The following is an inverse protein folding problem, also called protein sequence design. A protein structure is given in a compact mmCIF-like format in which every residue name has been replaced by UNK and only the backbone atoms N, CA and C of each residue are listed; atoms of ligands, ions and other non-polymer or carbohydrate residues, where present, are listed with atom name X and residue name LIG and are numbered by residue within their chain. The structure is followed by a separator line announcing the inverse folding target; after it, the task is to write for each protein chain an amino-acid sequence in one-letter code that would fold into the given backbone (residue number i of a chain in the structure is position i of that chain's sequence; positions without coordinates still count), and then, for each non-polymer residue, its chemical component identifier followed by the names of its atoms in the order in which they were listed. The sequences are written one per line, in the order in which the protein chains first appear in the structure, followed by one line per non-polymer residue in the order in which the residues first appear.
data_IF_816983862033
#
_entry.id   IF_816983862033
#
_cell.length_a   1.000
_cell.length_b   1.000
_cell.length_c   1.000
_cell.angle_alpha   90.00
_cell.angle_beta   90.00
_cell.angle_gamma   90.00
#
_symmetry.space_group_name_H-M   'P 1'
#
loop_
_entity.id
_entity.type
_entity.pdbx_description
1 polymer ?
#
# COMPACT_ATOMS: atom_id res chain seq x y z
N UNK A 1 -77.27 -24.20 106.29
CA UNK A 1 -76.98 -25.18 104.58
C UNK A 1 -78.08 -26.70 105.17
N UNK A 2 -78.74 -26.77 104.20
CA UNK A 2 -78.93 -28.58 104.17
C UNK A 2 -77.72 -28.90 103.27
N UNK A 3 -77.24 -30.50 103.99
CA UNK A 3 -76.46 -31.36 103.25
C UNK A 3 -76.45 -31.49 101.43
N UNK A 4 -78.15 -31.12 100.88
CA UNK A 4 -77.71 -31.19 99.48
C UNK A 4 -77.29 -30.14 98.88
N UNK A 5 -77.37 -28.67 99.81
CA UNK A 5 -76.94 -27.56 99.07
C UNK A 5 -75.62 -27.26 98.89
N UNK A 6 -75.18 -28.25 99.69
CA UNK A 6 -73.33 -28.18 100.17
C UNK A 6 -72.85 -29.42 99.03
N UNK A 7 -73.98 -30.25 98.93
CA UNK A 7 -73.35 -31.37 97.49
C UNK A 7 -73.37 -30.44 96.39
N UNK A 8 -74.53 -29.70 95.70
CA UNK A 8 -74.83 -29.23 94.81
C UNK A 8 -73.72 -28.35 94.77
N UNK A 9 -72.83 -27.35 95.30
CA UNK A 9 -71.79 -26.77 95.54
C UNK A 9 -70.74 -27.58 95.09
N UNK A 10 -70.61 -28.51 95.67
CA UNK A 10 -69.49 -29.24 95.70
C UNK A 10 -69.21 -29.75 93.97
N UNK A 11 -70.40 -30.32 93.76
CA UNK A 11 -70.81 -30.11 92.14
C UNK A 11 -70.45 -29.70 91.27
N UNK A 12 -71.21 -28.37 91.76
CA UNK A 12 -70.55 -27.34 90.70
C UNK A 12 -68.90 -27.31 90.32
N UNK A 13 -68.28 -26.56 91.71
CA UNK A 13 -67.28 -26.49 91.77
C UNK A 13 -66.19 -27.50 91.04
N UNK A 14 -66.78 -28.78 91.30
CA UNK A 14 -65.99 -30.16 90.44
C UNK A 14 -65.99 -29.51 88.75
N UNK A 15 -66.92 -29.44 88.66
CA UNK A 15 -67.38 -29.01 86.86
C UNK A 15 -66.33 -27.73 86.76
N UNK A 16 -66.59 -26.89 87.58
CA UNK A 16 -65.91 -25.60 87.38
C UNK A 16 -64.24 -26.04 87.52
N UNK A 17 -63.88 -26.52 87.88
CA UNK A 17 -62.24 -27.24 88.19
C UNK A 17 -62.40 -27.89 86.80
N UNK A 18 -63.21 -28.55 86.25
CA UNK A 18 -63.06 -29.68 85.42
C UNK A 18 -62.47 -28.67 83.69
N UNK A 19 -63.18 -27.44 84.18
CA UNK A 19 -63.38 -26.86 82.41
C UNK A 19 -62.56 -25.70 82.83
N UNK A 20 -61.77 -25.54 84.08
CA UNK A 20 -60.45 -24.57 83.99
C UNK A 20 -58.93 -25.65 83.60
N UNK A 21 -59.30 -27.22 83.86
CA UNK A 21 -58.22 -28.31 83.54
C UNK A 21 -58.02 -28.03 81.68
N UNK A 22 -59.25 -28.21 82.02
CA UNK A 22 -59.77 -28.33 80.38
C UNK A 22 -59.21 -27.07 79.24
N UNK A 23 -59.19 -25.95 79.94
CA UNK A 23 -58.87 -24.63 78.98
C UNK A 23 -57.51 -24.93 79.51
N UNK A 24 -56.71 -25.02 80.13
CA UNK A 24 -55.47 -24.65 80.51
C UNK A 24 -54.45 -25.98 79.53
N UNK A 25 -55.36 -27.16 79.60
CA UNK A 25 -54.87 -27.66 78.52
C UNK A 25 -54.58 -27.24 77.10
N UNK A 26 -56.09 -26.65 76.59
CA UNK A 26 -55.85 -26.00 75.37
C UNK A 26 -55.14 -24.84 75.38
N UNK A 27 -55.00 -24.20 76.21
CA UNK A 27 -54.20 -23.23 75.87
C UNK A 27 -52.92 -23.27 76.39
N UNK A 28 -51.98 -24.68 76.72
CA UNK A 28 -50.96 -24.93 76.66
C UNK A 28 -50.87 -25.71 75.22
N UNK A 29 -51.86 -26.55 74.35
CA UNK A 29 -51.79 -26.45 73.27
C UNK A 29 -51.63 -25.28 72.45
N UNK A 30 -52.48 -24.44 72.33
CA UNK A 30 -52.40 -23.57 71.52
C UNK A 30 -50.83 -22.45 71.68
N UNK A 31 -50.17 -22.36 72.83
CA UNK A 31 -48.81 -21.94 73.29
C UNK A 31 -47.72 -22.37 72.59
N UNK A 32 -47.94 -24.24 72.44
CA UNK A 32 -46.85 -24.94 71.72
C UNK A 32 -47.09 -24.81 70.06
N UNK A 33 -48.66 -24.50 69.69
CA UNK A 33 -48.12 -24.55 68.45
C UNK A 33 -47.85 -23.23 67.81
N UNK A 34 -48.19 -21.86 68.81
CA UNK A 34 -47.84 -20.61 68.73
C UNK A 34 -45.88 -20.74 68.33
N UNK A 35 -45.72 -21.32 69.42
CA UNK A 35 -44.00 -21.36 69.65
C UNK A 35 -43.75 -21.97 68.21
N UNK A 36 -44.42 -23.17 67.58
CA UNK A 36 -43.90 -23.75 66.28
C UNK A 36 -43.76 -22.74 65.16
N UNK A 37 -44.94 -22.12 65.32
CA UNK A 37 -45.29 -21.07 64.09
C UNK A 37 -44.28 -20.36 63.98
N UNK A 38 -43.96 -19.60 65.49
CA UNK A 38 -43.13 -18.14 65.27
C UNK A 38 -41.37 -19.20 65.43
N UNK A 39 -40.95 -20.76 64.99
CA UNK A 39 -39.58 -20.71 64.89
C UNK A 39 -39.82 -21.19 63.39
N UNK A 40 -41.04 -21.37 63.21
CA UNK A 40 -41.32 -21.67 61.29
C UNK A 40 -41.40 -20.16 60.77
N UNK A 41 -41.52 -18.94 61.21
CA UNK A 41 -41.53 -17.89 61.14
C UNK A 41 -40.20 -17.26 61.00
N UNK A 42 -39.34 -17.32 61.62
CA UNK A 42 -37.72 -17.06 61.63
C UNK A 42 -37.67 -18.22 60.58
N UNK A 43 -37.37 -19.10 60.13
CA UNK A 43 -37.29 -20.11 59.14
C UNK A 43 -37.40 -19.02 57.98
N UNK A 44 -38.44 -19.23 57.72
CA UNK A 44 -38.63 -18.59 56.16
C UNK A 44 -38.24 -17.07 56.13
N UNK A 45 -38.12 -16.35 57.42
CA UNK A 45 -37.47 -15.02 57.16
C UNK A 45 -35.74 -15.30 56.83
N UNK A 46 -35.20 -16.09 57.61
CA UNK A 46 -33.88 -16.20 57.23
C UNK A 46 -33.69 -16.89 55.64
N UNK A 47 -34.58 -17.91 55.13
CA UNK A 47 -34.77 -18.04 53.76
C UNK A 47 -34.74 -17.05 52.70
N UNK A 48 -35.66 -15.85 53.51
CA UNK A 48 -35.79 -14.78 52.20
C UNK A 48 -35.15 -13.97 52.41
N UNK A 49 -34.26 -14.28 53.59
CA UNK A 49 -32.83 -13.17 53.23
C UNK A 49 -31.61 -13.71 52.59
N UNK A 50 -31.57 -14.89 52.70
CA UNK A 50 -30.80 -15.72 51.51
C UNK A 50 -31.07 -15.48 50.17
N UNK A 51 -32.30 -15.84 50.14
CA UNK A 51 -32.93 -15.72 48.74
C UNK A 51 -32.44 -13.73 48.04
N UNK A 52 -32.68 -13.14 49.12
CA UNK A 52 -32.53 -11.45 48.73
C UNK A 52 -31.24 -11.21 48.45
N UNK A 53 -30.07 -11.51 48.97
CA UNK A 53 -28.90 -11.80 48.80
C UNK A 53 -28.27 -12.94 47.33
N UNK A 54 -28.85 -13.59 47.24
CA UNK A 54 -28.22 -14.79 45.97
C UNK A 54 -29.25 -13.23 44.91
N UNK A 55 -30.21 -13.09 45.09
CA UNK A 55 -30.98 -12.25 43.94
C UNK A 55 -30.12 -11.09 43.37
N UNK A 56 -29.49 -10.28 44.54
CA UNK A 56 -28.29 -9.22 44.67
C UNK A 56 -27.18 -9.59 43.86
N UNK A 57 -26.62 -10.61 44.19
CA UNK A 57 -25.68 -11.48 44.00
C UNK A 57 -25.48 -11.06 42.02
N UNK A 58 -26.81 -11.67 41.80
CA UNK A 58 -27.24 -12.24 39.81
C UNK A 58 -27.41 -10.80 39.79
N UNK A 59 -28.43 -10.01 40.15
CA UNK A 59 -28.49 -8.78 39.38
C UNK A 59 -26.85 -7.94 39.15
N UNK A 60 -25.99 -8.00 39.53
CA UNK A 60 -24.82 -7.53 40.16
C UNK A 60 -24.01 -8.28 38.82
N UNK A 61 -23.86 -9.77 38.80
CA UNK A 61 -23.27 -10.35 38.11
C UNK A 61 -24.14 -10.22 36.36
N UNK A 62 -25.55 -9.80 36.22
CA UNK A 62 -26.16 -8.94 34.99
C UNK A 62 -25.69 -8.14 34.42
N UNK A 63 -25.19 -7.30 35.43
CA UNK A 63 -25.00 -6.03 34.96
C UNK A 63 -23.95 -5.89 34.34
N UNK A 64 -22.63 -6.97 34.80
CA UNK A 64 -21.41 -6.90 34.78
C UNK A 64 -21.80 -7.32 33.17
N UNK A 65 -22.33 -8.55 33.06
CA UNK A 65 -22.46 -9.49 31.42
C UNK A 65 -23.25 -8.66 30.46
N UNK A 66 -24.08 -7.34 30.97
CA UNK A 66 -24.38 -6.44 29.94
C UNK A 66 -23.45 -5.67 29.61
N UNK A 67 -22.55 -4.75 30.26
CA UNK A 67 -21.28 -3.95 30.35
C UNK A 67 -20.90 -4.74 29.46
N UNK A 68 -19.93 -5.66 29.37
CA UNK A 68 -19.16 -6.60 28.86
C UNK A 68 -20.24 -7.11 27.52
N UNK A 69 -21.05 -7.01 27.27
CA UNK A 69 -21.70 -7.51 26.12
C UNK A 69 -21.89 -6.00 25.49
N UNK A 70 -21.74 -5.07 25.93
CA UNK A 70 -22.00 -3.54 25.23
C UNK A 70 -20.72 -3.19 24.67
N UNK A 71 -19.14 -3.40 25.50
CA UNK A 71 -18.13 -3.78 25.28
C UNK A 71 -18.09 -4.20 23.62
N UNK A 72 -17.85 -5.92 23.95
CA UNK A 72 -17.90 -6.54 22.68
C UNK A 72 -18.59 -6.01 21.42
N UNK A 73 -20.14 -5.56 21.35
CA UNK A 73 -20.34 -5.16 20.50
C UNK A 73 -19.80 -3.62 19.84
N UNK A 74 -19.37 -3.15 20.78
CA UNK A 74 -18.54 -1.73 20.41
C UNK A 74 -17.61 -2.19 19.49
N UNK A 75 -16.38 -2.93 20.06
CA UNK A 75 -15.49 -3.57 19.47
C UNK A 75 -15.63 -4.28 18.14
N UNK A 76 -17.08 -5.52 17.92
CA UNK A 76 -17.31 -6.11 17.25
C UNK A 76 -17.88 -5.14 15.71
N UNK A 77 -18.57 -3.80 16.01
CA UNK A 77 -18.71 -2.46 15.12
C UNK A 77 -17.11 -2.29 14.55
N UNK A 78 -16.21 -1.86 15.49
CA UNK A 78 -15.30 -1.45 14.76
C UNK A 78 -14.79 -2.10 14.45
N UNK A 79 -14.31 -3.99 14.86
CA UNK A 79 -13.81 -4.78 13.92
C UNK A 79 -14.45 -5.17 12.39
N UNK A 80 -15.60 -4.85 12.20
CA UNK A 80 -16.61 -4.74 11.11
C UNK A 80 -16.10 -3.52 10.01
N UNK A 81 -16.11 -2.55 10.68
CA UNK A 81 -15.46 -1.39 9.71
C UNK A 81 -14.28 -1.66 9.35
N UNK A 82 -13.73 -1.42 9.79
CA UNK A 82 -11.93 -2.30 9.61
C UNK A 82 -11.69 -3.39 8.35
N UNK A 83 -12.92 -4.73 8.90
CA UNK A 83 -12.75 -5.44 7.95
C UNK A 83 -13.37 -4.84 6.41
N UNK A 84 -14.38 -4.43 6.37
CA UNK A 84 -15.22 -3.51 4.96
C UNK A 84 -13.85 -2.73 4.54
N UNK A 85 -13.04 -1.98 4.96
CA UNK A 85 -12.14 -0.97 5.08
C UNK A 85 -11.04 -1.78 4.20
N UNK A 86 -10.63 -2.87 4.67
CA UNK A 86 -9.45 -3.97 4.17
C UNK A 86 -10.20 -4.64 3.03
N UNK A 87 -11.38 -4.98 2.68
CA UNK A 87 -11.91 -5.70 1.83
C UNK A 87 -11.53 -4.68 0.55
N UNK A 88 -12.21 -3.56 0.91
CA UNK A 88 -12.14 -2.59 -0.35
C UNK A 88 -10.97 -2.37 -0.74
N UNK A 89 -9.84 -1.82 0.24
CA UNK A 89 -8.45 -1.98 -0.65
C UNK A 89 -8.06 -3.13 -1.12
N UNK A 90 -8.07 -3.93 -0.70
CA UNK A 90 -7.80 -5.64 -1.12
C UNK A 90 -8.81 -5.45 -2.62
N UNK A 91 -9.88 -5.01 -3.00
CA UNK A 91 -10.69 -5.13 -3.95
C UNK A 91 -9.91 -4.10 -4.92
N UNK A 92 -9.69 -2.75 -4.38
CA UNK A 92 -8.91 -2.12 -5.18
C UNK A 92 -7.59 -2.57 -5.85
N UNK A 93 -6.73 -3.09 -4.78
CA UNK A 93 -5.78 -3.64 -5.04
C UNK A 93 -5.67 -5.02 -6.28
N UNK A 94 -6.95 -5.92 -6.62
CA UNK A 94 -7.17 -6.84 -7.10
C UNK A 94 -7.29 -5.81 -8.49
N UNK A 95 -8.31 -4.87 -8.28
CA UNK A 95 -8.76 -4.23 -9.57
C UNK A 95 -6.87 -3.59 -10.86
N UNK A 96 -5.92 -3.38 -9.41
CA UNK A 96 -4.68 -2.62 -10.27
C UNK A 96 -3.86 -3.87 -10.78
N UNK A 97 -3.69 -4.93 -10.17
CA UNK A 97 -3.41 -6.18 -10.76
C UNK A 97 -3.90 -6.68 -12.24
N UNK A 98 -5.34 -6.30 -11.99
CA UNK A 98 -6.00 -7.28 -12.77
C UNK A 98 -5.52 -6.06 -14.34
N UNK A 99 -5.32 -4.48 -14.40
CA UNK A 99 -4.92 -3.45 -15.59
C UNK A 99 -3.75 -4.06 -15.30
N UNK A 100 -3.05 -3.90 -14.47
CA UNK A 100 -1.24 -4.33 -14.63
C UNK A 100 -1.31 -5.65 -15.56
N UNK A 101 -2.03 -7.04 -15.12
CA UNK A 101 -1.67 -8.17 -15.99
C UNK A 101 -2.35 -7.87 -17.81
N UNK A 102 -3.15 -6.80 -18.03
CA UNK A 102 -3.66 -6.79 -19.08
C UNK A 102 -2.62 -5.78 -19.88
N UNK A 103 -1.72 -5.15 -19.45
CA UNK A 103 -0.77 -4.02 -20.00
C UNK A 103 0.62 -5.01 -19.95
N UNK A 104 0.65 -6.08 -19.55
CA UNK A 104 1.57 -7.00 -19.34
C UNK A 104 1.39 -7.91 -20.51
N UNK A 105 0.39 -8.50 -20.94
CA UNK A 105 -0.12 -9.09 -21.83
C UNK A 105 0.24 -8.45 -22.89
N UNK A 106 -0.13 -7.23 -23.18
CA UNK A 106 0.21 -6.18 -24.67
C UNK A 106 1.46 -6.36 -24.79
N UNK A 107 2.32 -6.04 -23.53
CA UNK A 107 3.75 -5.52 -23.67
C UNK A 107 4.15 -7.12 -24.53
N UNK A 108 3.83 -8.07 -24.45
CA UNK A 108 4.35 -9.44 -24.01
C UNK A 108 4.28 -9.69 -26.11
N UNK A 109 2.85 -9.20 -26.06
CA UNK A 109 2.63 -9.62 -27.72
C UNK A 109 3.13 -8.70 -28.80
N UNK A 110 3.14 -7.33 -27.68
CA UNK A 110 4.23 -6.18 -28.84
C UNK A 110 5.75 -6.73 -29.05
N UNK A 111 5.83 -7.16 -28.36
CA UNK A 111 7.76 -8.14 -28.23
C UNK A 111 7.56 -8.93 -29.09
N UNK A 112 6.69 -9.95 -29.16
CA UNK A 112 6.65 -11.14 -29.49
C UNK A 112 6.56 -10.54 -31.51
N UNK A 113 5.57 -10.04 -31.38
CA UNK A 113 5.29 -9.15 -32.71
C UNK A 113 6.79 -8.07 -33.35
N UNK A 114 7.57 -7.15 -32.53
CA UNK A 114 8.90 -6.55 -32.97
C UNK A 114 10.25 -7.91 -32.93
N UNK A 115 9.87 -9.26 -32.39
CA UNK A 115 10.71 -10.25 -32.70
C UNK A 115 10.60 -11.44 -34.44
N UNK A 116 8.72 -10.57 -34.61
CA UNK A 116 9.08 -11.83 -36.00
C UNK A 116 9.21 -10.56 -37.06
N UNK A 117 9.04 -9.06 -36.61
CA UNK A 117 9.19 -8.33 -37.84
C UNK A 117 10.97 -8.29 -38.00
N UNK A 118 11.00 -8.30 -37.23
CA UNK A 118 13.05 -8.63 -36.60
C UNK A 118 13.50 -9.60 -37.71
N UNK A 119 12.63 -10.92 -37.48
CA UNK A 119 13.16 -12.19 -38.03
C UNK A 119 12.90 -12.16 -39.50
N UNK A 120 11.59 -11.60 -39.97
CA UNK A 120 11.17 -11.34 -40.95
C UNK A 120 12.04 -10.67 -42.30
N UNK A 121 12.89 -9.11 -41.79
CA UNK A 121 13.88 -8.20 -42.28
C UNK A 121 15.39 -9.62 -42.36
N UNK A 122 15.33 -10.21 -41.19
CA UNK A 122 16.51 -10.78 -41.04
C UNK A 122 16.55 -12.17 -42.11
N UNK A 123 15.42 -12.34 -42.64
CA UNK A 123 15.07 -13.56 -43.42
C UNK A 123 15.32 -12.88 -44.60
N UNK A 124 14.93 -11.74 -45.04
CA UNK A 124 15.03 -11.08 -46.60
C UNK A 124 16.20 -10.70 -46.77
N UNK A 125 17.39 -9.98 -45.27
CA UNK A 125 18.40 -9.41 -45.75
C UNK A 125 19.21 -11.18 -46.28
N UNK A 126 19.01 -12.05 -45.22
CA UNK A 126 20.25 -13.25 -45.94
C UNK A 126 19.76 -13.76 -47.17
N UNK A 127 18.00 -13.86 -47.79
CA UNK A 127 17.80 -14.16 -49.26
C UNK A 127 17.97 -13.21 -50.27
N UNK A 128 18.90 -11.85 -49.55
CA UNK A 128 19.51 -11.13 -50.72
C UNK A 128 20.79 -10.59 -50.51
N UNK A 129 21.59 -11.59 -49.46
CA UNK A 129 23.17 -11.10 -48.88
C UNK A 129 23.96 -11.58 -50.42
N UNK A 130 23.48 -12.17 -51.32
CA UNK A 130 24.57 -12.80 -52.73
C UNK A 130 24.32 -11.73 -53.65
N UNK A 131 23.29 -11.02 -53.65
CA UNK A 131 22.71 -9.85 -54.33
C UNK A 131 24.16 -9.17 -53.68
N UNK A 132 24.30 -8.39 -52.68
CA UNK A 132 24.72 -7.36 -52.32
C UNK A 132 26.60 -8.22 -52.08
N UNK A 133 26.73 -9.41 -51.91
CA UNK A 133 28.45 -9.47 -52.33
C UNK A 133 29.03 -9.57 -53.80
N UNK A 134 27.95 -9.75 -54.55
CA UNK A 134 28.26 -9.42 -56.16
C UNK A 134 27.64 -8.67 -56.84
N UNK A 135 27.28 -7.63 -56.00
CA UNK A 135 26.84 -5.61 -56.57
C UNK A 135 28.52 -5.34 -56.73
N UNK A 136 29.27 -5.06 -56.09
CA UNK A 136 30.68 -3.98 -56.01
C UNK A 136 31.45 -5.00 -57.16
N UNK A 137 31.02 -6.61 -57.45
CA UNK A 137 32.22 -7.23 -58.00
C UNK A 137 31.68 -6.53 -59.70
N UNK A 138 30.22 -6.53 -59.63
CA UNK A 138 29.82 -6.50 -61.39
C UNK A 138 29.67 -4.85 -61.47
N UNK A 139 29.74 -4.13 -60.67
CA UNK A 139 30.14 -2.52 -60.44
C UNK A 139 31.21 -2.09 -61.31
N UNK A 140 32.16 -2.68 -60.00
CA UNK A 140 33.66 -2.57 -60.29
C UNK A 140 34.22 -2.95 -61.86
N UNK A 141 33.71 -4.31 -62.51
CA UNK A 141 34.00 -4.63 -63.38
C UNK A 141 33.17 -4.14 -64.50
N UNK A 142 32.19 -3.13 -64.61
CA UNK A 142 31.32 -2.16 -65.35
C UNK A 142 32.21 -1.02 -65.17
N UNK A 143 32.84 -0.25 -63.92
CA UNK A 143 33.70 0.34 -64.27
C UNK A 143 34.96 0.40 -64.71
N UNK A 144 35.30 -0.46 -64.32
CA UNK A 144 36.84 -0.78 -64.83
C UNK A 144 36.69 -0.76 -66.90
N UNK A 145 35.42 -1.00 -67.34
CA UNK A 145 35.32 -1.02 -68.74
C UNK A 145 35.48 -0.08 -68.91
N UNK A 146 34.59 1.53 -68.43
CA UNK A 146 34.28 2.70 -68.75
C UNK A 146 35.37 3.51 -68.58
N UNK A 147 36.20 3.44 -67.39
CA UNK A 147 37.73 4.29 -66.87
C UNK A 147 38.90 3.54 -68.31
N UNK A 148 38.73 2.53 -68.20
CA UNK A 148 39.86 1.85 -69.26
C UNK A 148 39.95 2.99 -70.68
N UNK A 149 38.79 2.70 -71.88
CA UNK A 149 38.21 3.72 -72.81
C UNK A 149 38.87 5.45 -72.45
N UNK A 150 37.98 5.70 -70.83
CA UNK A 150 38.56 7.26 -70.53
C UNK A 150 39.55 7.22 -69.81
N UNK A 151 40.45 6.24 -69.75
CA UNK A 151 42.02 6.88 -69.48
C UNK A 151 42.69 6.73 -70.48
N UNK A 152 42.43 5.88 -71.34
CA UNK A 152 43.39 5.79 -72.65
C UNK A 152 42.55 7.42 -73.72
N UNK A 153 41.58 7.46 -73.36
CA UNK A 153 40.95 8.51 -74.53
C UNK A 153 41.30 10.33 -73.56
N UNK A 154 41.63 10.05 -72.24
CA UNK A 154 42.36 11.36 -71.10
C UNK A 154 43.83 11.28 -71.79
N UNK A 155 44.68 10.45 -71.79
CA UNK A 155 45.69 9.85 -72.34
C UNK A 155 46.25 10.53 -74.08
N UNK A 156 44.95 9.62 -74.67
CA UNK A 156 45.29 10.58 -76.52
C UNK A 156 44.80 12.08 -76.43
N UNK A 157 44.28 12.32 -75.42
CA UNK A 157 43.95 14.15 -75.63
C UNK A 157 44.87 14.61 -75.00
N UNK A 158 46.35 14.74 -73.88
CA UNK A 158 47.52 14.80 -74.06
C UNK A 158 46.66 16.10 -72.67
N UNK A 159 47.47 15.92 -71.61
CA UNK A 159 48.18 17.39 -70.81
C UNK A 159 48.05 18.51 -71.11
N UNK A 160 46.84 19.34 -70.69
CA UNK A 160 47.32 20.76 -71.16
C UNK A 160 48.11 21.56 -70.01
N UNK A 161 49.17 21.20 -70.25
CA UNK A 161 50.39 22.65 -69.28
C UNK A 161 50.71 21.77 -67.61
N UNK A 162 51.95 22.50 -66.99
CA UNK A 162 52.21 22.54 -65.71
C UNK A 162 51.47 23.30 -65.13
N UNK A 163 50.96 23.05 -64.14
CA UNK A 163 51.12 24.01 -63.12
C UNK A 163 51.90 23.23 -61.69
N UNK A 164 52.25 24.49 -60.80
CA UNK A 164 53.51 23.91 -59.92
C UNK A 164 52.71 23.13 -58.71
N UNK A 165 53.33 21.84 -57.90
CA UNK A 165 53.44 21.43 -56.98
C UNK A 165 53.10 22.37 -55.71
N UNK A 166 51.32 22.25 -55.60
CA UNK A 166 51.60 22.91 -54.21
C UNK A 166 51.98 21.91 -52.65
N UNK A 167 52.33 22.76 -51.88
CA UNK A 167 52.22 22.18 -50.49
C UNK A 167 51.32 21.08 -50.13
N UNK A 168 51.58 19.71 -49.04
CA UNK A 168 50.60 18.77 -48.79
C UNK A 168 49.29 19.15 -48.34
N UNK A 169 48.90 18.34 -49.11
CA UNK A 169 47.48 17.76 -48.79
C UNK A 169 47.45 17.20 -47.57
N UNK A 170 47.62 17.45 -46.53
CA UNK A 170 47.55 16.39 -44.90
C UNK A 170 46.55 15.95 -45.41
N UNK A 171 46.44 14.39 -45.11
CA UNK A 171 45.04 13.33 -44.85
C UNK A 171 44.49 13.94 -43.99
N UNK A 172 43.19 14.08 -45.11
CA UNK A 172 42.34 15.52 -44.12
C UNK A 172 41.36 14.02 -43.58
N UNK A 173 41.63 14.05 -41.98
CA UNK A 173 40.68 13.87 -40.73
C UNK A 173 39.50 13.69 -41.09
N UNK A 174 38.53 13.05 -41.91
CA UNK A 174 37.72 13.26 -41.66
C UNK A 174 36.86 13.85 -40.49
N UNK A 175 36.79 15.04 -40.88
CA UNK A 175 35.74 15.64 -40.11
C UNK A 175 34.54 15.40 -39.96
N UNK A 176 34.14 14.19 -39.01
CA UNK A 176 32.61 14.38 -38.87
C UNK A 176 32.07 14.98 -37.80
N UNK A 177 31.70 15.69 -38.53
CA UNK A 177 30.49 16.91 -38.31
C UNK A 177 28.97 16.58 -37.35
N UNK A 178 29.21 15.70 -36.62
CA UNK A 178 28.39 14.96 -35.78
C UNK A 178 27.61 16.44 -35.32
N UNK A 179 26.23 16.65 -36.37
CA UNK A 179 25.57 17.56 -34.95
C UNK A 179 25.20 17.07 -33.81
N UNK A 180 25.90 17.39 -33.14
CA UNK A 180 26.21 17.31 -31.53
C UNK A 180 24.35 17.86 -31.40
N UNK A 181 23.48 17.30 -30.98
CA UNK A 181 22.06 18.12 -30.60
C UNK A 181 22.70 19.41 -29.17
N UNK A 182 22.21 20.57 -29.66
CA UNK A 182 22.72 21.50 -27.96
C UNK A 182 22.23 20.85 -26.75
N UNK A 183 20.87 19.97 -26.76
CA UNK A 183 20.88 19.00 -25.61
C UNK A 183 21.55 17.71 -24.82
N UNK A 184 22.86 17.58 -26.07
CA UNK A 184 23.45 16.69 -25.91
C UNK A 184 24.90 17.60 -25.02
N UNK A 185 25.43 18.59 -25.84
CA UNK A 185 26.53 19.38 -25.26
C UNK A 185 26.27 20.07 -23.62
N UNK A 186 25.04 19.86 -23.60
CA UNK A 186 24.35 21.10 -22.99
C UNK A 186 24.32 19.26 -21.34
N UNK A 187 23.54 18.47 -21.55
CA UNK A 187 24.03 16.67 -20.87
C UNK A 187 25.64 16.53 -20.52
N UNK A 188 26.48 16.95 -20.99
CA UNK A 188 27.71 16.33 -20.71
C UNK A 188 28.34 17.69 -19.92
N UNK A 189 27.76 18.79 -20.48
CA UNK A 189 28.71 20.12 -19.04
C UNK A 189 27.96 20.01 -17.68
N UNK A 190 26.47 19.04 -17.63
CA UNK A 190 26.25 19.32 -16.46
C UNK A 190 26.53 17.80 -15.91
N UNK A 191 27.04 17.08 -16.52
CA UNK A 191 27.12 15.69 -15.79
C UNK A 191 28.64 15.66 -15.61
N UNK A 192 29.47 16.88 -16.09
CA UNK A 192 30.87 17.16 -15.36
C UNK A 192 30.72 17.53 -13.99
N UNK A 193 29.35 18.03 -13.40
CA UNK A 193 29.02 18.38 -12.28
C UNK A 193 29.25 17.05 -10.93
N UNK A 194 30.07 17.23 -10.21
CA UNK A 194 30.19 16.39 -8.72
C UNK A 194 28.44 15.69 -8.31
N UNK A 195 28.43 14.75 -7.87
CA UNK A 195 27.12 14.73 -7.75
C UNK A 195 25.87 14.61 -8.43
N UNK A 196 26.24 14.99 -10.00
CA UNK A 196 24.47 14.80 -10.60
C UNK A 196 25.03 13.41 -11.55
N UNK A 197 23.35 13.02 -11.52
CA UNK A 197 23.32 11.82 -12.27
C UNK A 197 22.60 12.21 -13.84
N UNK A 198 22.74 10.89 -14.88
CA UNK A 198 21.94 11.10 -16.03
C UNK A 198 20.37 11.71 -16.00
N UNK A 199 19.77 11.03 -14.90
CA UNK A 199 18.51 11.63 -14.83
C UNK A 199 18.12 12.89 -14.37
N UNK A 200 18.95 13.37 -13.31
CA UNK A 200 19.05 14.41 -12.69
C UNK A 200 19.54 15.59 -13.79
N UNK A 201 20.79 15.46 -14.64
CA UNK A 201 21.06 16.48 -15.18
C UNK A 201 19.85 16.51 -16.98
N UNK A 202 18.81 15.34 -17.04
CA UNK A 202 17.98 15.64 -18.10
C UNK A 202 16.51 16.22 -17.62
N UNK A 203 16.43 15.94 -15.89
CA UNK A 203 15.64 16.98 -15.45
C UNK A 203 15.88 18.40 -15.39
N UNK A 204 17.30 18.77 -15.47
CA UNK A 204 17.57 20.18 -15.40
C UNK A 204 17.89 20.47 -16.91
N UNK A 205 17.86 19.75 -17.80
CA UNK A 205 17.68 20.45 -19.03
C UNK A 205 16.17 20.25 -19.69
N UNK A 206 15.44 19.70 -18.88
CA UNK A 206 13.91 19.73 -19.60
C UNK A 206 13.32 20.91 -18.74
N UNK A 207 13.83 20.92 -17.60
CA UNK A 207 13.41 22.26 -17.11
C UNK A 207 14.03 23.74 -17.45
N UNK A 208 14.61 23.94 -18.71
CA UNK A 208 15.13 24.99 -18.80
C UNK A 208 16.41 25.77 -18.44
N UNK A 209 17.35 24.68 -17.79
CA UNK A 209 18.72 25.27 -17.12
C UNK A 209 19.67 24.36 -18.08
N UNK A 210 19.38 24.11 -19.08
CA UNK A 210 20.38 23.74 -19.98
C UNK A 210 21.81 24.22 -20.20
N UNK A 211 21.95 25.37 -19.26
CA UNK A 211 23.63 26.07 -19.22
C UNK A 211 24.58 26.06 -17.62
N UNK A 212 25.40 25.97 -17.81
CA UNK A 212 25.99 25.98 -16.28
C UNK A 212 25.44 27.77 -15.65
N UNK A 213 25.44 28.26 -16.48
CA UNK A 213 24.82 30.24 -16.38
C UNK A 213 24.09 29.89 -15.87
N UNK A 214 22.65 29.55 -16.45
CA UNK A 214 21.35 29.19 -15.94
C UNK A 214 21.58 28.66 -14.70
N UNK A 215 22.24 27.60 -13.94
CA UNK A 215 22.44 27.32 -13.02
C UNK A 215 23.24 28.21 -12.12
N UNK A 216 24.12 29.28 -12.34
CA UNK A 216 24.61 30.03 -11.25
C UNK A 216 23.28 31.00 -10.92
N UNK A 217 22.75 31.87 -11.48
CA UNK A 217 21.63 32.10 -11.31
C UNK A 217 20.32 31.79 -10.99
N UNK A 218 20.13 30.24 -10.88
CA UNK A 218 19.03 29.67 -9.92
C UNK A 218 19.27 29.29 -8.37
N UNK A 219 18.42 30.00 -7.88
CA UNK A 219 18.45 29.91 -6.47
C UNK A 219 18.14 28.22 -6.53
N UNK A 220 18.79 27.83 -4.41
CA UNK A 220 18.94 26.61 -4.57
C UNK A 220 17.02 26.01 -4.10
N UNK A 221 16.43 27.25 -3.81
CA UNK A 221 14.97 27.17 -3.37
C UNK A 221 13.94 26.72 -5.05
N UNK A 222 14.45 27.14 -6.23
CA UNK A 222 14.03 26.59 -7.53
C UNK A 222 14.74 25.41 -8.07
N UNK A 223 15.60 24.70 -7.72
CA UNK A 223 16.48 23.77 -8.34
C UNK A 223 15.96 22.59 -7.27
N UNK A 224 14.83 22.59 -6.18
CA UNK A 224 14.48 22.00 -5.44
C UNK A 224 12.87 21.55 -5.32
N UNK A 225 12.42 22.71 -6.28
CA UNK A 225 10.99 22.40 -6.85
C UNK A 225 11.21 20.92 -7.84
N UNK A 226 12.16 20.73 -8.43
CA UNK A 226 12.48 19.60 -9.94
C UNK A 226 12.65 18.34 -8.74
N UNK A 227 11.72 17.27 -9.57
CA UNK A 227 11.51 16.41 -9.13
C UNK A 227 13.06 15.64 -9.35
N UNK A 228 13.46 14.57 -7.91
CA UNK A 228 14.56 14.01 -7.37
C UNK A 228 15.72 15.10 -7.88
N UNK A 229 15.46 16.25 -7.21
CA UNK A 229 16.41 17.10 -6.66
C UNK A 229 16.33 17.11 -5.38
N UNK A 230 17.03 16.55 -4.34
CA UNK A 230 17.33 16.89 -2.96
C UNK A 230 17.48 17.95 -2.25
N UNK A 231 17.44 19.19 -1.27
CA UNK A 231 17.84 20.18 -1.05
C UNK A 231 19.63 19.92 -1.04
N UNK A 232 20.27 18.72 -0.54
CA UNK A 232 21.64 18.55 -0.47
C UNK A 232 22.40 18.20 -2.00
N UNK A 233 21.47 18.10 -3.00
CA UNK A 233 22.42 18.00 -4.22
C UNK A 233 22.10 19.72 -4.95
N UNK A 234 20.54 20.52 -4.57
CA UNK A 234 20.74 21.53 -4.62
C UNK A 234 21.91 22.54 -4.63
N UNK A 235 22.04 22.48 -3.33
CA UNK A 235 22.85 22.99 -2.51
C UNK A 235 25.07 22.69 -2.91
N UNK A 236 24.61 21.51 -3.32
CA UNK A 236 26.15 20.76 -4.28
C UNK A 236 26.38 21.46 -5.12
N UNK A 237 25.70 21.64 -5.68
CA UNK A 237 25.48 21.90 -7.48
C UNK A 237 25.62 23.76 -7.50
N UNK A 238 25.12 24.08 -6.70
CA UNK A 238 25.40 25.69 -6.40
C UNK A 238 26.73 26.29 -6.03
N UNK A 239 27.33 25.19 -4.63
CA UNK A 239 28.31 25.40 -4.04
C UNK A 239 29.45 25.63 -5.00
N UNK A 240 29.64 24.49 -5.69
CA UNK A 240 30.49 24.23 -6.68
C UNK A 240 30.34 24.96 -8.28
N UNK A 241 29.20 25.57 -8.78
CA UNK A 241 29.43 26.52 -9.79
C UNK A 241 29.45 28.08 -8.94
N UNK A 242 29.59 28.48 -7.38
CA UNK A 242 30.22 29.06 -7.14
C UNK A 242 31.95 29.39 -7.03
N UNK A 243 32.14 28.37 -7.10
CA UNK A 243 33.70 27.33 -7.03
C UNK A 243 34.52 27.88 -8.06
N UNK A 244 33.57 27.58 -8.95
CA UNK A 244 34.29 27.28 -10.44
C UNK A 244 33.51 29.05 -11.41
#
# INVERSE_FOLDING_TARGET
MTDDELRLAKERLMKLWDGYEAQELELQAALRKLKDLETRNKDKERVIDTLRELIESKDQELRKFEISTKELERENSDLSKKLEEVTSSLDQERARYRKLFVITQELEREVDRLTRELEERDRWFRDNMSFFEEFPTRVGKRLSMVEKPRRSLLEELGEPGSKPALPGSEEGAKATFEMVDPKEEALRDLLAIPGLDEEKAKVLVEAGFDSTSKLKEASPFELVKLEGITPTIARKITDHLKAS
#
